data_IF_334230513569
#
_entry.id   IF_334230513569
#
_cell.length_a   1.000
_cell.length_b   1.000
_cell.length_c   1.000
_cell.angle_alpha   90.00
_cell.angle_beta   90.00
_cell.angle_gamma   90.00
#
_symmetry.space_group_name_H-M   'P 1'
#
loop_
_entity.id
_entity.type
_entity.pdbx_description
1 polymer ?
#
# COMPACT_ATOMS: atom_id res chain seq x y z
N UNK A 1 -21.69 -9.31 6.70
CA UNK A 1 -20.36 -7.67 7.12
C UNK A 1 -19.48 -8.14 6.52
N UNK A 2 -18.68 -6.91 5.95
CA UNK A 2 -17.33 -7.18 5.15
C UNK A 2 -16.23 -7.06 6.22
N UNK A 3 -15.06 -8.39 6.09
CA UNK A 3 -14.39 -8.06 7.26
C UNK A 3 -13.01 -7.13 6.77
N UNK A 4 -12.48 -6.39 7.73
CA UNK A 4 -11.69 -5.69 7.09
C UNK A 4 -10.13 -6.48 7.19
N UNK A 5 -9.31 -6.32 5.72
CA UNK A 5 -7.93 -6.41 6.03
C UNK A 5 -7.06 -5.58 7.06
N UNK A 6 -6.46 -5.93 8.02
CA UNK A 6 -5.37 -5.14 8.60
C UNK A 6 -4.39 -5.25 7.73
N UNK A 7 -3.87 -4.21 6.99
CA UNK A 7 -2.18 -3.85 6.57
C UNK A 7 -1.41 -3.19 7.47
N UNK A 8 -0.21 -3.65 7.99
CA UNK A 8 0.89 -3.27 8.43
C UNK A 8 1.84 -3.27 7.63
N UNK A 9 2.94 -2.31 7.12
CA UNK A 9 4.25 -2.64 6.57
C UNK A 9 5.21 -1.70 6.69
N UNK A 10 6.36 -1.86 7.17
CA UNK A 10 7.39 -1.15 7.47
C UNK A 10 8.14 -0.47 6.48
N UNK A 11 8.05 0.38 6.06
CA UNK A 11 9.04 1.21 5.35
C UNK A 11 10.43 0.51 5.08
N UNK A 12 11.17 0.00 3.89
CA UNK A 12 12.55 0.01 4.24
C UNK A 12 13.76 0.92 4.42
N UNK A 13 13.31 1.78 3.94
CA UNK A 13 14.17 3.41 3.80
C UNK A 13 14.04 3.95 5.28
N UNK A 14 13.39 4.25 6.03
CA UNK A 14 12.98 5.44 7.36
C UNK A 14 12.56 4.16 8.63
N UNK A 15 12.08 2.91 8.06
CA UNK A 15 11.57 2.43 9.41
C UNK A 15 10.28 2.23 10.09
N UNK A 16 9.41 3.39 9.96
CA UNK A 16 8.27 3.68 9.89
C UNK A 16 7.19 2.68 9.95
N UNK A 17 6.62 2.65 10.81
CA UNK A 17 4.93 1.45 9.87
C UNK A 17 3.90 2.35 9.52
N UNK A 18 3.25 1.59 8.42
CA UNK A 18 2.32 2.18 7.63
C UNK A 18 1.36 1.09 8.25
N UNK A 19 -0.12 2.00 9.12
CA UNK A 19 -0.63 0.53 9.08
C UNK A 19 -2.58 1.72 8.92
N UNK A 20 -2.92 0.58 8.37
CA UNK A 20 -4.61 0.95 7.81
C UNK A 20 -5.16 -0.22 7.58
N UNK A 21 -6.64 0.00 7.17
CA UNK A 21 -7.57 -0.92 7.17
C UNK A 21 -7.99 -0.92 5.09
N UNK A 22 -8.23 -2.36 4.79
CA UNK A 22 -8.80 -2.45 3.57
C UNK A 22 -10.09 -3.54 3.69
N UNK A 23 -11.13 -3.13 2.72
CA UNK A 23 -11.86 -4.17 2.35
C UNK A 23 -11.22 -5.72 1.93
N UNK A 24 -11.68 -7.18 2.38
CA UNK A 24 -10.57 -8.01 2.45
C UNK A 24 -10.81 -8.30 0.75
N UNK A 25 -12.18 -8.23 0.31
CA UNK A 25 -12.06 -8.53 -1.18
C UNK A 25 -11.73 -8.16 -1.83
N UNK A 26 -11.12 -6.16 -2.18
CA UNK A 26 -10.51 -5.73 -2.83
C UNK A 26 -9.21 -5.71 -2.68
N UNK A 27 -8.92 -6.18 -1.78
CA UNK A 27 -7.33 -6.92 -1.14
C UNK A 27 -7.09 -7.63 -1.75
N UNK A 28 -7.92 -9.09 -1.62
CA UNK A 28 -7.66 -10.40 -2.72
C UNK A 28 -7.89 -9.90 -3.96
N UNK A 29 -8.79 -9.22 -4.36
CA UNK A 29 -8.81 -8.57 -6.16
C UNK A 29 -7.84 -8.12 -6.49
N UNK A 30 -7.09 -7.36 -5.62
CA UNK A 30 -5.49 -6.67 -5.99
C UNK A 30 -4.93 -7.73 -6.23
N UNK A 31 -4.50 -8.73 -5.21
CA UNK A 31 -3.39 -9.65 -5.38
C UNK A 31 -3.49 -10.36 -6.01
N UNK A 32 -5.00 -10.80 -7.09
CA UNK A 32 -5.18 -11.57 -7.92
C UNK A 32 -4.80 -10.99 -8.97
N UNK A 33 -4.55 -9.64 -9.66
CA UNK A 33 -4.32 -9.12 -10.60
C UNK A 33 -4.86 -7.52 -10.77
N UNK A 34 -6.11 -7.60 -10.48
CA UNK A 34 -6.72 -6.33 -10.38
C UNK A 34 -5.98 -4.99 -10.25
N UNK A 35 -6.24 -4.01 -11.46
CA UNK A 35 -5.22 -3.21 -10.45
C UNK A 35 -5.88 -2.26 -9.59
N UNK A 36 -4.76 -1.37 -8.64
CA UNK A 36 -5.01 -1.13 -7.39
C UNK A 36 -5.94 -0.23 -7.49
N UNK A 37 -6.09 1.11 -8.13
CA UNK A 37 -6.76 1.99 -8.04
C UNK A 37 -8.59 1.72 -8.74
N UNK A 38 -8.85 0.58 -9.27
CA UNK A 38 -10.24 -0.07 -9.68
C UNK A 38 -10.78 -0.56 -8.42
N UNK A 39 -10.03 -1.61 -7.40
CA UNK A 39 -10.59 -1.96 -6.12
C UNK A 39 -10.28 -1.40 -4.65
N UNK A 40 -9.04 -0.76 -4.52
CA UNK A 40 -8.54 0.05 -3.70
C UNK A 40 -8.45 1.42 -3.75
N UNK A 41 -9.28 2.12 -4.72
CA UNK A 41 -9.43 3.39 -5.38
C UNK A 41 -10.17 4.28 -3.93
N UNK A 42 -9.86 4.30 -2.86
CA UNK A 42 -10.62 4.54 -1.59
C UNK A 42 -9.37 5.01 -0.53
N UNK A 43 -8.23 4.60 -1.21
CA UNK A 43 -6.83 4.61 -0.37
C UNK A 43 -6.29 6.05 -0.59
N UNK A 44 -5.49 6.46 0.17
CA UNK A 44 -4.62 7.55 -0.72
C UNK A 44 -3.78 6.98 -1.06
N UNK A 45 -2.71 8.40 -1.80
CA UNK A 45 -1.94 7.91 -2.99
C UNK A 45 -0.92 6.85 -2.27
N UNK A 46 -0.30 7.39 -1.07
CA UNK A 46 0.98 7.14 -0.22
C UNK A 46 0.49 5.69 0.15
N UNK A 47 -1.03 5.02 0.43
CA UNK A 47 -1.63 4.02 0.76
C UNK A 47 -1.36 2.93 -0.21
N UNK A 48 -1.54 3.57 -1.25
CA UNK A 48 -1.55 2.24 -2.88
C UNK A 48 0.01 2.12 -3.12
N UNK A 49 0.95 3.41 -2.88
CA UNK A 49 2.30 3.26 -3.37
C UNK A 49 3.09 2.33 -2.59
N UNK A 50 2.70 2.17 -1.12
CA UNK A 50 3.73 1.13 -0.48
C UNK A 50 2.77 0.27 -0.41
N UNK A 51 1.83 -0.46 -0.96
CA UNK A 51 1.17 -1.42 -1.21
C UNK A 51 1.47 -1.98 -2.43
N UNK A 52 1.65 -1.52 -3.45
CA UNK A 52 1.87 -1.54 -4.30
C UNK A 52 3.39 -2.08 -4.92
N UNK A 53 4.56 -1.08 -4.20
CA UNK A 53 5.71 -1.52 -3.58
C UNK A 53 6.24 -2.82 -3.12
N UNK A 54 5.44 -2.45 -1.54
CA UNK A 54 5.58 -4.29 -0.66
C UNK A 54 5.07 -5.19 -1.87
N UNK A 55 4.15 -5.31 -2.80
CA UNK A 55 4.44 -6.62 -3.58
C UNK A 55 5.79 -7.13 -4.58
N UNK A 56 6.09 -6.00 -4.20
CA UNK A 56 7.80 -6.84 -5.08
C UNK A 56 8.89 -6.54 -3.88
N UNK A 57 8.13 -6.66 -2.65
CA UNK A 57 9.37 -6.73 -2.08
C UNK A 57 9.80 -5.81 -1.26
N UNK A 58 9.88 -4.30 -1.68
CA UNK A 58 10.46 -3.06 -0.98
C UNK A 58 9.53 -2.23 -1.09
N UNK A 59 8.93 -2.38 0.24
CA UNK A 59 7.32 -1.55 1.25
C UNK A 59 8.53 -0.23 1.19
N UNK A 60 8.16 0.94 -0.03
CA UNK A 60 8.26 2.32 0.89
C UNK A 60 7.04 3.14 1.03
N UNK A 61 7.71 3.96 2.16
CA UNK A 61 6.37 5.04 2.34
C UNK A 61 6.43 6.45 1.16
N UNK A 62 6.07 6.99 1.36
CA UNK A 62 5.18 7.91 0.10
C UNK A 62 6.31 9.26 0.06
N UNK A 63 6.58 9.52 1.82
CA UNK A 63 7.98 10.69 2.08
C UNK A 63 9.37 10.08 1.57
N UNK A 64 9.58 8.73 1.67
CA UNK A 64 10.85 8.11 1.59
C UNK A 64 10.88 7.73 -0.46
N UNK A 65 9.50 7.56 -0.68
CA UNK A 65 9.19 7.64 -2.37
C UNK A 65 9.47 8.73 -3.44
N UNK A 66 9.57 10.05 -2.30
CA UNK A 66 9.43 11.49 -3.31
C UNK A 66 10.48 12.07 -3.06
N UNK A 67 10.93 11.50 -1.97
CA UNK A 67 12.89 11.60 -1.39
C UNK A 67 13.89 11.07 -2.53
N UNK A 68 13.54 10.06 -3.19
CA UNK A 68 14.55 10.09 -4.25
C UNK A 68 14.31 10.53 -5.44
N UNK A 69 13.58 11.39 -5.62
CA UNK A 69 13.25 12.49 -6.97
C UNK A 69 13.73 13.77 -6.22
N UNK A 70 13.74 14.36 -5.48
CA UNK A 70 14.49 15.64 -4.89
C UNK A 70 15.55 15.74 -4.92
N UNK A 71 15.75 16.60 -6.07
CA UNK A 71 17.28 17.16 -6.87
C UNK A 71 17.71 18.45 -5.75
#
# INVERSE_FOLDING_TARGET
MKNPHHVNLTCCKCHEVETFSVESDDYYAWRNGTPIQEVLGYLTVNQREILVTSKNGFPICGDCFDGMFQR
#
